data_IF_500467034591
#
_entry.id   IF_500467034591
#
_cell.length_a   1.000
_cell.length_b   1.000
_cell.length_c   1.000
_cell.angle_alpha   90.00
_cell.angle_beta   90.00
_cell.angle_gamma   90.00
#
_symmetry.space_group_name_H-M   'P 1'
#
loop_
_entity.id
_entity.type
_entity.pdbx_description
1 polymer ?
#
# COMPACT_ATOMS: atom_id res chain seq x y z
N UNK A 1 28.46 -33.21 -31.00
CA UNK A 1 27.13 -32.82 -30.49
C UNK A 1 26.87 -31.65 -29.26
N UNK A 2 26.79 -30.30 -29.57
CA UNK A 2 27.06 -29.28 -28.63
C UNK A 2 25.78 -29.23 -27.87
N UNK A 3 25.91 -30.05 -26.38
CA UNK A 3 25.22 -30.50 -25.23
C UNK A 3 24.31 -28.96 -24.97
N UNK A 4 23.47 -28.45 -25.38
CA UNK A 4 22.98 -27.39 -25.09
C UNK A 4 22.55 -27.24 -23.78
N UNK A 5 23.19 -25.99 -23.22
CA UNK A 5 22.86 -25.23 -21.68
C UNK A 5 21.36 -25.89 -21.43
N UNK A 6 21.12 -27.07 -20.17
CA UNK A 6 19.58 -27.70 -19.72
C UNK A 6 18.73 -25.82 -19.48
N UNK A 7 17.65 -26.13 -20.30
CA UNK A 7 16.58 -24.88 -19.72
C UNK A 7 16.31 -24.91 -18.65
N UNK A 8 16.52 -24.00 -18.06
CA UNK A 8 16.17 -23.03 -16.46
C UNK A 8 14.87 -23.35 -16.31
N UNK A 9 13.81 -23.10 -17.00
CA UNK A 9 12.80 -23.79 -16.90
C UNK A 9 12.07 -25.21 -16.76
N UNK A 10 11.66 -25.69 -15.80
CA UNK A 10 11.32 -26.70 -15.34
C UNK A 10 10.35 -27.13 -14.53
N UNK A 11 9.57 -27.94 -14.89
CA UNK A 11 7.76 -28.04 -14.83
C UNK A 11 7.70 -27.81 -12.94
N UNK A 12 8.78 -28.27 -12.30
CA UNK A 12 8.86 -27.76 -10.88
C UNK A 12 9.49 -26.59 -10.26
N UNK A 13 9.81 -25.57 -11.16
CA UNK A 13 10.09 -24.34 -10.80
C UNK A 13 8.78 -23.64 -11.49
N UNK A 14 8.28 -23.74 -12.59
CA UNK A 14 6.83 -23.31 -13.04
C UNK A 14 6.13 -23.49 -11.99
N UNK A 15 5.88 -24.69 -11.02
CA UNK A 15 4.99 -24.75 -9.84
C UNK A 15 5.62 -23.89 -8.99
N UNK A 16 6.50 -24.18 -8.90
CA UNK A 16 6.91 -23.11 -7.24
C UNK A 16 6.27 -21.46 -7.93
N UNK A 17 6.68 -21.44 -9.35
CA UNK A 17 6.56 -19.88 -9.36
C UNK A 17 4.99 -19.42 -8.88
N UNK A 18 4.27 -20.47 -9.38
CA UNK A 18 2.46 -20.43 -9.76
C UNK A 18 2.19 -20.45 -8.59
N UNK A 19 2.58 -21.22 -7.64
CA UNK A 19 2.08 -21.46 -6.76
C UNK A 19 2.39 -20.12 -5.39
N UNK A 20 3.71 -19.12 -5.69
CA UNK A 20 3.46 -18.15 -5.01
C UNK A 20 3.18 -17.02 -5.25
N UNK A 21 2.76 -17.14 -6.93
CA UNK A 21 2.11 -15.82 -7.83
C UNK A 21 0.63 -16.20 -6.58
N UNK A 22 0.37 -17.60 -6.92
CA UNK A 22 -1.46 -17.68 -6.51
C UNK A 22 -1.82 -17.33 -4.95
N UNK A 23 -0.49 -17.42 -3.77
CA UNK A 23 -0.50 -16.55 -2.71
C UNK A 23 -0.41 -15.07 -2.21
N UNK A 24 -0.67 -14.38 -3.84
CA UNK A 24 -0.13 -12.47 -4.04
C UNK A 24 1.30 -12.15 -4.02
N UNK A 25 1.92 -12.97 -3.89
CA UNK A 25 3.60 -12.45 -4.18
C UNK A 25 3.87 -11.64 -5.47
N UNK A 26 4.90 -10.97 -5.03
CA UNK A 26 5.49 -10.19 -6.21
C UNK A 26 6.30 -11.17 -7.03
N UNK A 27 6.42 -11.21 -8.62
CA UNK A 27 7.37 -11.50 -9.21
C UNK A 27 8.58 -11.79 -8.85
N UNK A 28 9.53 -10.55 -8.17
CA UNK A 28 10.46 -10.58 -7.51
C UNK A 28 10.82 -11.78 -6.32
N UNK A 29 9.59 -11.67 -5.37
CA UNK A 29 9.33 -12.86 -4.42
C UNK A 29 9.41 -14.33 -5.36
N UNK A 30 8.09 -14.48 -5.90
CA UNK A 30 8.19 -15.67 -6.31
C UNK A 30 9.31 -16.35 -7.35
N UNK A 31 10.69 -15.35 -7.84
CA UNK A 31 11.30 -15.77 -9.03
C UNK A 31 12.25 -15.93 -8.04
N UNK A 32 12.83 -15.57 -7.21
CA UNK A 32 13.90 -15.36 -5.97
C UNK A 32 13.35 -17.02 -5.07
N UNK A 33 12.24 -17.83 -4.82
CA UNK A 33 11.64 -18.64 -4.08
C UNK A 33 12.03 -20.12 -5.27
N UNK A 34 11.47 -19.92 -6.79
CA UNK A 34 12.08 -20.55 -7.34
C UNK A 34 13.81 -20.78 -7.70
N UNK A 35 14.41 -19.57 -7.14
CA UNK A 35 15.88 -20.02 -7.80
C UNK A 35 16.37 -19.30 -8.87
N UNK A 36 15.49 -18.45 -9.27
CA UNK A 36 15.98 -17.33 -10.31
C UNK A 36 16.13 -16.14 -10.04
N UNK A 37 16.18 -15.18 -10.87
CA UNK A 37 16.32 -14.12 -11.13
C UNK A 37 15.18 -13.24 -11.96
N UNK A 38 14.32 -12.16 -11.03
CA UNK A 38 13.09 -11.23 -11.73
C UNK A 38 13.37 -11.26 -13.34
N UNK A 39 14.30 -10.98 -13.95
CA UNK A 39 14.85 -10.07 -15.18
C UNK A 39 14.36 -12.08 -15.72
N UNK A 40 14.74 -12.96 -14.92
CA UNK A 40 14.77 -14.39 -16.32
C UNK A 40 13.04 -14.60 -16.00
N UNK A 41 12.66 -14.56 -14.78
CA UNK A 41 10.99 -14.61 -14.96
C UNK A 41 9.85 -13.77 -16.27
N UNK A 42 10.81 -12.52 -15.72
CA UNK A 42 10.28 -11.50 -17.21
C UNK A 42 10.51 -11.81 -18.49
N UNK A 43 11.69 -12.68 -18.88
CA UNK A 43 12.28 -12.89 -20.17
C UNK A 43 11.43 -14.12 -20.14
N UNK A 44 10.91 -15.47 -19.40
CA UNK A 44 10.20 -16.27 -19.99
C UNK A 44 8.33 -16.04 -20.31
N UNK A 45 8.33 -14.58 -19.74
CA UNK A 45 6.61 -14.04 -19.42
C UNK A 45 6.54 -13.64 -20.81
N UNK A 46 7.80 -12.61 -21.11
CA UNK A 46 7.58 -11.96 -22.49
C UNK A 46 7.54 -12.80 -24.31
N UNK A 47 8.23 -14.02 -23.87
CA UNK A 47 8.54 -14.98 -24.72
C UNK A 47 7.68 -15.95 -24.70
N UNK A 48 6.59 -16.07 -23.56
CA UNK A 48 5.45 -17.08 -24.25
C UNK A 48 4.25 -15.70 -24.50
N UNK A 49 4.39 -14.55 -24.03
CA UNK A 49 3.41 -13.26 -25.21
C UNK A 49 3.77 -13.69 -26.04
N UNK A 50 4.74 -13.55 -26.46
CA UNK A 50 5.08 -13.61 -28.15
C UNK A 50 4.89 -14.85 -28.80
N UNK A 51 4.28 -15.98 -28.26
CA UNK A 51 3.59 -17.19 -28.57
C UNK A 51 4.88 -17.76 -29.15
N UNK A 52 6.28 -17.99 -28.27
CA UNK A 52 7.41 -19.02 -28.54
C UNK A 52 6.21 -20.48 -27.39
N UNK A 53 6.86 -21.21 -28.35
CA UNK A 53 5.70 -22.66 -27.97
C UNK A 53 6.19 -22.83 -26.02
N UNK A 54 7.48 -23.33 -26.28
CA UNK A 54 8.14 -23.58 -24.95
C UNK A 54 7.55 -22.99 -23.66
N UNK A 55 7.32 -21.68 -23.88
CA UNK A 55 6.79 -20.61 -23.10
C UNK A 55 5.78 -20.42 -22.27
N UNK A 56 5.14 -20.43 -23.67
CA UNK A 56 3.27 -20.19 -23.75
C UNK A 56 2.65 -20.88 -22.92
N UNK A 57 2.65 -22.30 -22.23
CA UNK A 57 2.11 -23.05 -21.38
C UNK A 57 2.32 -22.55 -20.07
N UNK A 58 3.39 -21.83 -19.77
CA UNK A 58 4.25 -21.00 -18.88
C UNK A 58 3.62 -19.65 -18.46
N UNK A 59 3.32 -18.93 -19.30
CA UNK A 59 2.60 -17.91 -19.70
C UNK A 59 0.88 -18.01 -18.79
N UNK A 60 0.40 -18.79 -19.52
CA UNK A 60 -0.75 -19.07 -19.15
C UNK A 60 -0.92 -19.46 -17.78
N UNK A 61 -0.26 -20.19 -17.49
CA UNK A 61 -0.27 -21.12 -15.78
C UNK A 61 -0.15 -19.45 -15.07
N UNK A 62 0.88 -18.62 -15.13
CA UNK A 62 1.45 -17.35 -14.47
C UNK A 62 0.11 -16.49 -14.20
N UNK A 63 -0.38 -16.28 -15.63
CA UNK A 63 -1.94 -15.72 -15.65
C UNK A 63 -2.91 -16.29 -15.02
N UNK A 64 -3.04 -17.07 -14.98
CA UNK A 64 -3.97 -18.17 -14.42
C UNK A 64 -4.00 -18.00 -12.80
N UNK A 65 -2.41 -17.94 -12.36
CA UNK A 65 -2.72 -18.09 -11.03
C UNK A 65 -2.38 -16.49 -10.43
N UNK A 66 -2.15 -15.32 -11.46
CA UNK A 66 -2.33 -14.31 -10.28
C UNK A 66 -3.87 -14.25 -10.24
N UNK A 67 -4.92 -14.61 -11.49
CA UNK A 67 -6.51 -14.19 -11.34
C UNK A 67 -6.72 -15.03 -10.25
N UNK A 68 -6.46 -16.12 -9.62
CA UNK A 68 -6.66 -17.33 -9.02
C UNK A 68 -6.19 -16.29 -7.23
N UNK A 69 -5.17 -15.68 -7.19
CA UNK A 69 -5.05 -15.13 -5.88
C UNK A 69 -5.70 -14.04 -6.07
N UNK A 70 -5.91 -13.20 -6.79
CA UNK A 70 -6.69 -12.32 -6.59
C UNK A 70 -8.27 -12.34 -6.20
N UNK A 71 -9.08 -13.25 -6.50
CA UNK A 71 -9.89 -13.98 -6.28
C UNK A 71 -10.26 -14.29 -4.61
N UNK A 72 -9.39 -15.32 -4.52
CA UNK A 72 -9.25 -15.56 -3.09
C UNK A 72 -8.80 -14.53 -2.17
N UNK A 73 -7.81 -13.31 -2.37
CA UNK A 73 -8.14 -12.45 -1.39
C UNK A 73 -8.96 -11.93 -1.42
N UNK A 74 -9.92 -11.54 -2.49
CA UNK A 74 -10.85 -10.77 -2.93
C UNK A 74 -12.07 -11.53 -1.89
N UNK A 75 -11.96 -12.59 -1.98
CA UNK A 75 -13.50 -13.39 -1.06
C UNK A 75 -12.85 -13.38 0.18
N UNK A 76 -11.96 -13.48 1.01
CA UNK A 76 -11.60 -13.12 2.11
C UNK A 76 -11.75 -11.82 2.56
N UNK A 77 -11.87 -10.81 1.90
CA UNK A 77 -12.17 -9.43 2.08
C UNK A 77 -13.83 -9.07 1.99
N UNK A 78 -14.20 -10.12 1.10
CA UNK A 78 -16.10 -10.23 0.97
C UNK A 78 -16.28 -10.84 2.07
N UNK A 79 -15.76 -11.54 2.63
CA UNK A 79 -16.39 -12.82 4.20
C UNK A 79 -16.17 -11.65 5.22
N UNK A 80 -15.05 -11.03 5.38
CA UNK A 80 -14.63 -10.33 6.66
C UNK A 80 -16.01 -8.90 6.45
N UNK A 81 -15.98 -8.68 5.48
CA UNK A 81 -17.34 -7.45 5.43
C UNK A 81 -18.66 -8.03 5.59
N UNK A 82 -18.75 -9.41 5.42
CA UNK A 82 -20.25 -10.15 5.54
C UNK A 82 -20.29 -10.44 6.98
N UNK A 83 -19.07 -10.64 7.70
CA UNK A 83 -18.87 -10.98 9.64
C UNK A 83 -18.72 -9.81 9.91
N UNK A 84 -19.31 -8.65 9.27
CA UNK A 84 -19.38 -6.96 10.07
C UNK A 84 -18.44 -6.32 10.11
N UNK A 85 -17.63 -6.15 9.63
CA UNK A 85 -16.36 -5.59 9.57
C UNK A 85 -16.41 -4.74 8.10
N UNK A 86 -17.08 -3.58 8.42
CA UNK A 86 -17.57 -2.39 7.13
C UNK A 86 -16.55 -1.60 6.65
N UNK A 87 -15.65 -1.74 7.07
CA UNK A 87 -13.75 -1.61 6.38
C UNK A 87 -13.72 -2.12 5.46
N UNK A 88 -13.85 -3.34 5.35
CA UNK A 88 -13.67 -4.28 4.17
C UNK A 88 -14.81 -4.34 3.06
N UNK A 89 -16.07 -3.78 3.64
CA UNK A 89 -16.40 -2.75 2.14
C UNK A 89 -15.98 -1.83 2.16
N UNK A 90 -16.06 -0.76 2.35
CA UNK A 90 -15.50 0.38 2.05
C UNK A 90 -14.30 0.05 1.46
N UNK A 91 -13.31 -0.58 1.45
CA UNK A 91 -12.11 -1.05 0.80
C UNK A 91 -12.43 -1.52 -0.61
N UNK A 92 -13.22 -2.21 -0.66
CA UNK A 92 -13.52 -2.81 -2.15
C UNK A 92 -14.03 -1.76 -2.73
N UNK A 93 -15.21 -0.69 -2.32
CA UNK A 93 -15.88 0.32 -2.92
C UNK A 93 -14.74 1.38 -3.18
N UNK A 94 -13.70 1.68 -2.68
CA UNK A 94 -12.74 2.64 -2.83
C UNK A 94 -12.02 2.05 -4.04
N UNK A 95 -11.24 1.25 -4.03
CA UNK A 95 -10.57 0.57 -4.83
C UNK A 95 -10.95 0.38 -5.92
N UNK A 96 -12.06 -0.46 -5.99
CA UNK A 96 -13.24 -1.62 -7.43
C UNK A 96 -13.77 0.04 -7.96
N UNK A 97 -15.10 0.67 -7.07
CA UNK A 97 -15.56 1.50 -7.40
C UNK A 97 -15.25 2.94 -7.22
N UNK A 98 -13.94 3.42 -7.09
CA UNK A 98 -13.55 5.09 -6.88
C UNK A 98 -14.41 5.38 -5.95
N UNK A 99 -15.71 5.01 -4.98
CA UNK A 99 -16.53 6.01 -4.38
C UNK A 99 -15.75 6.98 -3.47
N UNK A 100 -14.62 6.50 -2.66
CA UNK A 100 -14.21 7.44 -1.98
C UNK A 100 -12.43 7.82 -2.21
N UNK A 101 -12.44 8.02 -3.55
CA UNK A 101 -11.58 8.40 -4.63
C UNK A 101 -11.33 10.43 -3.86
N UNK A 102 -10.26 10.23 -2.87
CA UNK A 102 -10.33 11.39 -2.33
C UNK A 102 -10.11 12.70 -3.14
N UNK A 103 -11.57 13.65 -3.12
CA UNK A 103 -11.40 15.00 -3.90
C UNK A 103 -10.08 15.34 -3.76
N UNK A 104 -9.86 15.32 -5.15
CA UNK A 104 -8.66 16.40 -5.59
C UNK A 104 -7.90 17.09 -4.52
N UNK A 105 -7.11 17.09 -3.49
CA UNK A 105 -6.73 18.12 -2.62
C UNK A 105 -6.35 18.95 -3.61
N UNK A 106 -7.24 20.29 -3.48
CA UNK A 106 -7.75 21.39 -3.55
C UNK A 106 -6.58 21.95 -3.16
N UNK A 107 -5.15 22.44 -3.65
CA UNK A 107 -4.26 23.20 -3.03
C UNK A 107 -5.13 24.26 -2.52
N UNK A 108 -5.69 24.60 -0.93
CA UNK A 108 -5.58 25.62 -0.41
C UNK A 108 -4.30 26.88 -0.34
N UNK A 109 -4.09 27.38 -0.93
CA UNK A 109 -3.64 28.40 -1.55
C UNK A 109 -3.99 29.80 -0.32
N UNK A 110 -3.81 29.43 0.79
CA UNK A 110 -4.23 30.56 2.09
C UNK A 110 -3.50 31.39 1.09
N UNK A 111 -3.49 32.47 0.37
CA UNK A 111 -2.78 33.67 0.27
C UNK A 111 -3.25 34.25 1.71
N UNK A 112 -2.02 34.52 2.44
CA UNK A 112 -2.15 35.22 3.66
C UNK A 112 -1.83 36.47 2.97
N UNK A 113 -2.46 37.66 3.07
CA UNK A 113 -2.13 39.11 2.71
C UNK A 113 -1.19 39.43 3.81
N UNK A 114 -0.11 38.95 3.49
CA UNK A 114 0.96 39.93 4.55
C UNK A 114 0.61 40.99 5.13
N UNK A 115 -0.34 41.83 4.22
CA UNK A 115 -0.30 43.37 5.04
C UNK A 115 -1.29 43.57 5.48
N UNK A 116 -2.24 42.61 5.95
CA UNK A 116 -3.51 42.42 7.02
C UNK A 116 -3.20 42.00 8.10
N UNK A 117 -2.23 41.23 8.67
CA UNK A 117 -1.57 40.26 9.89
C UNK A 117 -0.85 40.99 10.64
N UNK A 118 -0.66 42.17 10.97
CA UNK A 118 -0.14 43.03 12.02
C UNK A 118 0.49 41.74 12.81
N UNK A 119 1.92 41.76 12.76
CA UNK A 119 2.55 40.78 14.01
C UNK A 119 2.12 41.27 15.19
N UNK A 120 2.10 42.55 15.34
CA UNK A 120 1.57 43.43 17.11
C UNK A 120 0.27 42.64 17.47
N UNK A 121 -0.90 42.63 16.27
CA UNK A 121 -1.90 42.13 16.80
C UNK A 121 -2.44 41.21 16.81
N UNK A 122 -1.39 39.75 16.74
CA UNK A 122 -1.35 38.41 17.21
C UNK A 122 -0.82 38.37 18.17
N UNK A 123 0.63 39.08 18.36
CA UNK A 123 1.16 39.37 20.04
C UNK A 123 0.50 39.77 21.28
N UNK A 124 -0.74 40.64 21.09
CA UNK A 124 -1.60 41.13 21.53
C UNK A 124 -2.97 40.02 21.97
N UNK A 125 -3.44 38.91 20.87
CA UNK A 125 -4.41 38.05 20.91
C UNK A 125 -3.53 36.55 21.88
N UNK A 126 -1.95 36.73 21.68
CA UNK A 126 -1.54 35.71 22.36
C UNK A 126 -1.42 35.95 23.92
N UNK A 127 -1.02 37.44 24.39
CA UNK A 127 -0.94 38.01 25.93
C UNK A 127 -1.81 37.42 26.57
N UNK A 128 -3.33 37.91 26.33
CA UNK A 128 -4.61 37.29 27.13
C UNK A 128 -4.84 36.11 28.09
N UNK A 129 -4.24 35.07 27.24
CA UNK A 129 -4.49 33.71 27.52
C UNK A 129 -3.76 33.91 28.96
N UNK A 130 -2.28 34.63 28.16
CA UNK A 130 -0.78 33.63 29.58
C UNK A 130 -1.27 35.27 30.58
N UNK A 131 -2.21 35.89 30.57
CA UNK A 131 -2.67 36.91 31.72
C UNK A 131 -3.37 36.49 32.71
N UNK A 132 -4.31 35.56 31.91
CA UNK A 132 -5.27 34.63 32.72
C UNK A 132 -4.82 33.22 33.66
N UNK A 133 -4.00 32.57 32.65
CA UNK A 133 -3.53 31.69 33.90
C UNK A 133 -1.95 32.74 34.87
N UNK A 134 -1.74 33.53 35.28
CA UNK A 134 -1.02 34.28 35.97
C UNK A 134 -2.18 34.56 37.52
N UNK A 135 -3.08 34.61 36.83
CA UNK A 135 -4.32 35.33 38.14
C UNK A 135 -4.92 34.08 38.51
N UNK A 136 -4.53 32.73 38.70
CA UNK A 136 -4.91 31.23 38.83
C UNK A 136 -4.06 30.79 40.01
N UNK A 137 -2.39 31.41 39.97
CA UNK A 137 -1.74 31.38 40.99
C UNK A 137 -2.26 32.32 42.43
N UNK A 138 -3.26 31.35 43.24
CA UNK A 138 -3.37 31.67 44.61
C UNK A 138 -2.19 31.91 45.29
N UNK A 139 -2.55 32.32 46.49
CA UNK A 139 -1.24 32.75 47.71
C UNK A 139 -0.90 31.20 48.34
N UNK A 140 0.45 30.88 47.76
CA UNK A 140 1.17 29.90 48.67
C UNK A 140 0.25 29.37 49.85
N UNK A 141 0.04 28.39 50.20
CA UNK A 141 -0.80 28.43 51.87
C UNK A 141 1.00 27.58 52.09
N UNK A 142 1.64 28.64 53.42
CA UNK A 142 2.75 28.37 53.82
C UNK A 142 2.19 27.37 55.06
N UNK A 143 2.39 26.29 55.24
CA UNK A 143 2.25 25.20 56.20
C UNK A 143 3.52 25.08 56.62
N UNK A 144 3.53 25.73 57.51
CA UNK A 144 4.22 26.13 59.25
C UNK A 144 4.53 24.45 59.95
N UNK A 145 5.57 24.80 59.70
CA UNK A 145 6.37 23.16 60.48
C UNK A 145 5.74 23.17 62.18
N UNK A 146 5.03 21.93 62.95
CA UNK A 146 5.34 21.71 63.98
C UNK A 146 5.56 20.66 64.11
#
# INVERSE_FOLDING_TARGET
MTIGRKSLLTPERSKMICDAISLGSTYKIAAGYAGITERTLYLWLAKGERGEEKYIQFFHDVKKAESKGAIQHLGKITQAAQDGTWQASAWILERRHGYFRNPEVIPVSIQIDAEQVSVSALIEELKTPIESLKAIDGPVIDVGEE
#
